data_IF_009042422823
#
_entry.id   IF_009042422823
#
_cell.length_a   1.000
_cell.length_b   1.000
_cell.length_c   1.000
_cell.angle_alpha   90.00
_cell.angle_beta   90.00
_cell.angle_gamma   90.00
#
_symmetry.space_group_name_H-M   'P 1'
#
loop_
_entity.id
_entity.type
_entity.pdbx_description
1 polymer ?
#
# COMPACT_ATOMS: atom_id res chain seq x y z
N UNK A 1 -45.38 13.93 14.83
CA UNK A 1 -44.54 13.81 16.10
C UNK A 1 -43.30 13.50 15.34
N UNK A 2 -42.30 13.50 14.84
CA UNK A 2 -40.97 13.64 13.80
C UNK A 2 -39.73 13.50 14.96
N UNK A 3 -39.16 12.29 15.18
CA UNK A 3 -37.99 12.14 15.70
C UNK A 3 -36.92 12.59 14.98
N UNK A 4 -36.29 13.71 14.94
CA UNK A 4 -34.98 14.21 13.67
C UNK A 4 -33.99 13.08 14.61
N UNK A 5 -33.30 12.31 14.20
CA UNK A 5 -31.91 12.00 14.70
C UNK A 5 -30.92 13.12 14.05
N UNK A 6 -30.18 13.91 14.93
CA UNK A 6 -29.01 14.52 14.87
C UNK A 6 -27.81 13.65 14.51
N UNK A 7 -27.51 13.49 13.35
CA UNK A 7 -26.38 12.80 12.53
C UNK A 7 -24.85 13.47 13.01
N UNK A 8 -24.56 13.22 14.45
CA UNK A 8 -23.10 14.05 14.80
C UNK A 8 -22.28 13.01 14.23
N UNK A 9 -21.44 13.47 13.44
CA UNK A 9 -20.59 13.10 12.53
C UNK A 9 -19.48 13.64 13.13
N UNK A 10 -18.11 13.13 14.16
CA UNK A 10 -17.28 13.38 15.01
C UNK A 10 -16.26 14.12 13.43
N UNK A 11 -16.43 15.68 13.60
CA UNK A 11 -15.35 16.50 13.38
C UNK A 11 -14.18 15.70 12.78
N UNK A 12 -13.95 16.82 11.50
CA UNK A 12 -12.46 16.19 10.57
C UNK A 12 -11.75 17.02 11.89
N UNK A 13 -10.61 15.54 12.02
CA UNK A 13 -9.03 15.44 12.65
C UNK A 13 -7.78 16.15 11.61
N UNK A 14 -7.80 17.55 11.81
CA UNK A 14 -6.70 18.20 11.71
C UNK A 14 -5.41 16.91 11.19
N UNK A 15 -5.14 16.29 10.41
CA UNK A 15 -3.43 15.71 10.40
C UNK A 15 -2.15 16.72 10.00
N UNK A 16 -2.20 16.85 11.76
CA UNK A 16 -0.74 17.75 11.63
C UNK A 16 -0.08 16.18 11.51
N UNK A 17 1.07 16.29 9.92
CA UNK A 17 1.55 15.77 9.58
C UNK A 17 3.38 15.92 10.00
N UNK A 18 3.61 15.39 11.40
CA UNK A 18 4.83 15.89 12.09
C UNK A 18 6.18 15.15 10.97
N UNK A 19 6.19 16.64 10.27
CA UNK A 19 7.62 16.35 9.32
C UNK A 19 8.94 17.20 10.30
N UNK A 20 9.33 16.15 10.83
CA UNK A 20 11.59 16.25 10.88
C UNK A 20 11.55 15.49 12.10
N UNK A 21 12.16 13.77 11.33
CA UNK A 21 13.74 13.96 11.82
C UNK A 21 14.11 12.58 10.51
N UNK A 22 14.92 13.70 9.38
CA UNK A 22 15.59 12.92 8.20
C UNK A 22 16.89 12.75 9.00
N UNK A 23 16.90 11.36 9.58
CA UNK A 23 18.47 11.30 9.72
C UNK A 23 18.82 11.00 8.48
N UNK A 24 19.82 11.64 8.04
CA UNK A 24 20.62 11.23 6.54
C UNK A 24 21.40 10.40 6.95
N UNK A 25 21.19 8.87 6.06
CA UNK A 25 22.10 7.67 6.14
C UNK A 25 22.60 8.44 4.37
N UNK A 26 23.37 8.71 4.16
CA UNK A 26 23.99 9.01 3.04
C UNK A 26 24.44 7.49 2.55
N UNK A 27 23.58 6.72 1.81
CA UNK A 27 24.18 5.97 1.05
C UNK A 27 23.65 4.44 0.67
N UNK A 28 22.57 4.47 -0.31
CA UNK A 28 22.80 3.20 -1.15
C UNK A 28 21.77 3.55 -2.28
N UNK A 29 22.25 3.88 -3.23
CA UNK A 29 21.22 4.18 -4.77
C UNK A 29 21.63 3.04 -5.37
N UNK A 30 21.23 2.11 -4.94
CA UNK A 30 21.61 0.26 -4.81
C UNK A 30 21.48 -0.14 -6.85
N UNK A 31 19.88 0.79 -7.39
CA UNK A 31 19.57 0.56 -8.66
C UNK A 31 19.44 1.80 -9.38
N UNK A 32 20.36 1.58 -10.38
CA UNK A 32 20.49 2.78 -11.43
C UNK A 32 18.68 3.06 -11.95
N UNK A 33 18.95 3.99 -12.90
CA UNK A 33 17.48 4.44 -13.65
C UNK A 33 17.33 2.99 -14.31
N UNK A 34 18.68 2.37 -14.85
CA UNK A 34 18.14 1.50 -16.32
C UNK A 34 18.08 0.29 -15.46
N UNK A 35 18.41 -0.06 -14.16
CA UNK A 35 18.19 -1.17 -13.35
C UNK A 35 16.69 -1.36 -13.13
N UNK A 36 16.36 -0.17 -13.04
CA UNK A 36 14.61 -0.05 -12.36
C UNK A 36 13.40 -0.10 -13.51
N UNK A 37 13.78 0.49 -14.69
CA UNK A 37 13.19 0.66 -15.52
C UNK A 37 13.16 -1.23 -16.36
N UNK A 38 13.98 -1.85 -16.27
CA UNK A 38 14.43 -3.10 -16.45
C UNK A 38 12.98 -4.29 -15.56
N UNK A 39 13.44 -3.76 -14.00
CA UNK A 39 12.63 -4.61 -13.20
C UNK A 39 11.09 -3.88 -13.49
N UNK A 40 10.60 -2.75 -14.09
CA UNK A 40 9.32 -2.43 -14.25
C UNK A 40 9.05 -2.86 -15.02
N UNK A 41 9.66 -3.29 -16.37
CA UNK A 41 8.97 -4.21 -17.30
C UNK A 41 8.86 -5.14 -17.21
N UNK A 42 9.71 -5.60 -16.03
CA UNK A 42 9.49 -7.37 -16.10
C UNK A 42 8.46 -6.96 -15.51
N UNK A 43 8.20 -6.49 -14.28
CA UNK A 43 6.79 -5.91 -13.19
C UNK A 43 5.33 -6.49 -14.92
N UNK A 44 5.74 -5.62 -15.12
CA UNK A 44 4.42 -4.85 -16.11
C UNK A 44 4.09 -6.67 -16.69
N UNK A 45 5.11 -7.36 -17.88
CA UNK A 45 4.65 -8.43 -18.59
C UNK A 45 3.99 -9.09 -17.32
N UNK A 46 4.48 -9.76 -16.48
CA UNK A 46 4.08 -10.33 -15.17
C UNK A 46 2.77 -10.27 -14.64
N UNK A 47 2.09 -9.10 -14.73
CA UNK A 47 0.76 -8.62 -14.45
C UNK A 47 -0.10 -8.31 -15.64
N UNK A 48 0.59 -8.28 -16.84
CA UNK A 48 -0.24 -8.77 -18.08
C UNK A 48 -0.22 -10.13 -18.47
N UNK A 49 0.66 -10.95 -18.30
CA UNK A 49 0.41 -12.36 -18.37
C UNK A 49 -0.77 -12.77 -17.69
N UNK A 50 -0.39 -12.64 -16.04
CA UNK A 50 -1.92 -12.51 -15.56
C UNK A 50 -3.25 -11.92 -15.79
N UNK A 51 -3.50 -11.07 -16.28
CA UNK A 51 -4.72 -10.50 -16.93
C UNK A 51 -4.69 -11.28 -17.86
N UNK A 52 -4.49 -11.59 -18.86
CA UNK A 52 -4.58 -12.39 -20.08
C UNK A 52 -5.07 -13.75 -19.57
N UNK A 53 -4.09 -14.26 -18.80
CA UNK A 53 -4.88 -15.69 -18.18
C UNK A 53 -6.34 -16.11 -17.52
N UNK A 54 -6.68 -14.91 -16.87
CA UNK A 54 -7.81 -14.34 -16.33
C UNK A 54 -9.20 -13.66 -17.41
N UNK A 55 -8.68 -13.79 -18.80
CA UNK A 55 -9.72 -13.56 -19.62
C UNK A 55 -9.67 -12.15 -20.23
N UNK A 56 -9.07 -11.43 -19.37
CA UNK A 56 -8.70 -9.85 -20.06
C UNK A 56 -8.43 -9.61 -22.05
N UNK A 57 -9.08 -8.67 -22.26
CA UNK A 57 -8.77 -8.28 -23.54
C UNK A 57 -7.82 -7.32 -23.27
N UNK A 58 -6.53 -6.54 -24.37
CA UNK A 58 -5.61 -5.92 -24.46
C UNK A 58 -6.21 -4.64 -24.36
N UNK A 59 -7.50 -4.13 -24.58
CA UNK A 59 -8.39 -2.91 -23.76
C UNK A 59 -8.54 -3.01 -22.56
N UNK A 60 -8.78 -4.07 -21.62
CA UNK A 60 -9.14 -3.99 -20.93
C UNK A 60 -8.28 -4.13 -19.72
N UNK A 61 -6.83 -4.50 -20.29
CA UNK A 61 -5.81 -4.64 -19.69
C UNK A 61 -4.98 -2.68 -19.91
N UNK A 62 -5.39 -2.27 -20.90
CA UNK A 62 -4.83 -0.93 -20.18
C UNK A 62 -5.75 -0.06 -19.87
N UNK A 63 -7.44 -0.36 -19.72
CA UNK A 63 -8.31 0.12 -19.00
C UNK A 63 -7.66 0.14 -17.36
N UNK A 64 -6.91 -1.55 -16.87
CA UNK A 64 -6.71 -1.81 -15.64
C UNK A 64 -5.78 -0.97 -15.36
N UNK A 65 -4.46 -1.17 -15.86
CA UNK A 65 -3.50 -0.21 -15.82
C UNK A 65 -3.64 1.31 -15.46
N UNK A 66 -4.70 1.83 -15.66
CA UNK A 66 -4.75 2.89 -15.71
C UNK A 66 -6.18 3.59 -14.62
N UNK A 67 -6.70 2.93 -14.03
CA UNK A 67 -8.14 2.87 -13.07
C UNK A 67 -8.23 1.68 -12.19
N UNK A 68 -7.23 0.79 -11.98
CA UNK A 68 -7.68 0.21 -11.10
C UNK A 68 -7.10 0.11 -9.98
N UNK A 69 -7.89 0.66 -8.86
CA UNK A 69 -7.32 1.20 -7.72
C UNK A 69 -6.37 -0.17 -6.62
N UNK A 70 -5.34 -0.32 -6.98
CA UNK A 70 -4.63 -1.81 -5.94
C UNK A 70 -3.68 -1.23 -5.00
N UNK A 71 -2.59 -1.83 -4.22
CA UNK A 71 -1.68 -1.68 -3.45
C UNK A 71 -0.61 -2.62 -3.73
N UNK A 72 0.61 -2.04 -4.14
CA UNK A 72 0.77 -0.59 -4.30
C UNK A 72 0.08 -0.15 -5.72
N UNK A 73 -0.29 0.89 -6.18
CA UNK A 73 -0.54 1.55 -7.31
C UNK A 73 0.35 0.81 -8.66
N UNK A 74 -0.78 0.52 -9.51
CA UNK A 74 0.00 0.04 -10.58
C UNK A 74 1.21 0.69 -11.28
N UNK A 75 0.99 2.31 -11.24
CA UNK A 75 2.24 3.54 -11.34
C UNK A 75 3.21 3.62 -10.53
N UNK A 76 3.20 2.46 -9.59
CA UNK A 76 4.76 2.62 -8.55
C UNK A 76 5.84 2.16 -9.57
N UNK A 77 6.71 2.31 -8.48
CA UNK A 77 8.27 2.02 -9.08
C UNK A 77 8.07 0.45 -9.07
N UNK A 78 8.55 -0.35 -10.65
CA UNK A 78 8.97 -1.66 -10.77
C UNK A 78 9.34 -2.08 -9.67
N UNK A 79 10.74 -1.91 -8.62
CA UNK A 79 11.18 -2.31 -7.10
C UNK A 79 10.29 -2.26 -6.66
N UNK A 80 9.34 -1.60 -5.66
CA UNK A 80 7.99 -1.38 -4.96
C UNK A 80 7.48 -2.27 -5.52
N UNK A 81 6.60 -2.96 -6.86
CA UNK A 81 5.73 -3.67 -6.90
C UNK A 81 6.34 -4.92 -6.89
N UNK A 82 7.70 -5.12 -7.49
CA UNK A 82 8.65 -6.26 -7.22
C UNK A 82 8.27 -7.23 -5.53
N UNK A 83 8.74 -5.98 -5.07
CA UNK A 83 8.73 -5.86 -3.19
C UNK A 83 7.51 -6.79 -2.56
N UNK A 84 6.37 -5.90 -3.21
CA UNK A 84 4.90 -6.43 -2.74
C UNK A 84 4.45 -7.88 -3.25
N UNK A 85 5.07 -8.14 -4.58
CA UNK A 85 4.55 -9.09 -5.39
C UNK A 85 4.92 -10.10 -4.45
N UNK A 86 6.03 -10.31 -4.05
CA UNK A 86 7.54 -11.20 -3.35
C UNK A 86 6.90 -11.33 -1.89
N UNK A 87 6.51 -10.43 -1.15
CA UNK A 87 6.13 -10.78 -0.67
C UNK A 87 4.64 -11.18 0.22
N UNK A 88 3.48 -10.94 -1.06
CA UNK A 88 2.91 -11.60 -1.00
C UNK A 88 2.69 -12.92 -1.37
N UNK A 89 4.01 -13.52 -2.27
CA UNK A 89 4.14 -14.84 -3.04
C UNK A 89 5.00 -15.66 -1.84
N UNK A 90 5.23 -14.91 -1.00
CA UNK A 90 6.35 -15.84 0.43
C UNK A 90 5.00 -15.79 1.53
N UNK A 91 4.03 -15.04 1.24
CA UNK A 91 3.13 -14.80 2.09
C UNK A 91 2.51 -16.23 3.08
N UNK A 92 2.20 -16.55 4.13
CA UNK A 92 1.23 -17.24 5.20
C UNK A 92 -0.16 -17.74 4.29
N UNK A 93 -0.46 -19.24 4.21
CA UNK A 93 -2.15 -19.09 4.49
C UNK A 93 -2.94 -18.38 5.22
N UNK A 94 -2.77 -18.12 6.13
CA UNK A 94 -3.48 -16.84 7.07
C UNK A 94 -3.20 -15.53 6.83
N UNK A 95 -2.15 -15.72 6.46
CA UNK A 95 -1.66 -13.74 5.38
C UNK A 95 -2.29 -13.61 4.42
N UNK A 96 -2.37 -14.73 3.48
CA UNK A 96 -3.05 -14.46 2.01
C UNK A 96 -4.73 -14.10 2.63
N UNK A 97 -4.89 -14.90 3.56
CA UNK A 97 -6.51 -15.05 4.05
C UNK A 97 -6.84 -13.16 4.08
N UNK A 98 -6.22 -12.70 4.53
CA UNK A 98 -6.01 -11.22 4.87
C UNK A 98 -5.77 -10.17 4.18
N UNK A 99 -5.08 -10.63 2.81
CA UNK A 99 -4.35 -9.60 1.70
C UNK A 99 -5.60 -8.71 1.27
N UNK A 100 -6.77 -9.22 1.15
CA UNK A 100 -8.30 -8.63 0.58
C UNK A 100 -8.38 -7.70 1.08
N UNK A 101 -8.60 -7.81 2.49
CA UNK A 101 -9.18 -7.10 3.75
C UNK A 101 -8.31 -5.48 4.14
N UNK A 102 -6.36 -6.46 4.06
CA UNK A 102 -5.66 -5.30 3.68
C UNK A 102 -5.82 -4.47 2.72
N UNK A 103 -6.05 -4.50 1.19
CA UNK A 103 -6.39 -3.57 0.30
C UNK A 103 -7.43 -2.94 0.50
N UNK A 104 -8.21 -2.85 0.88
CA UNK A 104 -9.22 -2.17 1.22
C UNK A 104 -9.19 -1.48 2.48
N UNK A 105 -8.01 -2.07 3.49
CA UNK A 105 -7.35 -0.57 4.61
C UNK A 105 -6.90 0.14 4.10
N UNK A 106 -5.80 -0.11 3.39
CA UNK A 106 -5.29 0.64 1.82
C UNK A 106 -5.64 1.73 1.66
N UNK A 107 -6.94 1.02 0.54
CA UNK A 107 -7.98 2.30 -0.11
C UNK A 107 -8.45 3.41 0.87
N UNK A 108 -9.02 2.90 1.85
CA UNK A 108 -9.70 3.24 2.75
C UNK A 108 -8.84 4.88 3.60
N UNK A 109 -7.64 4.64 3.92
CA UNK A 109 -6.25 5.12 3.75
C UNK A 109 -5.95 6.18 3.15
N UNK A 110 -5.96 6.38 2.23
CA UNK A 110 -6.07 6.69 0.78
C UNK A 110 -7.08 7.95 0.32
N UNK A 111 -8.28 7.36 0.61
CA UNK A 111 -9.81 8.26 0.79
C UNK A 111 -9.52 9.54 1.92
N UNK A 112 -9.16 9.07 3.17
CA UNK A 112 -9.19 9.77 4.23
C UNK A 112 -7.97 10.50 3.76
N UNK A 113 -6.75 10.50 3.00
CA UNK A 113 -5.66 11.33 2.69
C UNK A 113 -5.73 11.45 1.17
N UNK A 114 -6.38 12.37 0.78
CA UNK A 114 -7.00 12.26 -0.95
C UNK A 114 -5.17 12.59 -1.65
N UNK A 115 -4.80 13.42 -0.90
CA UNK A 115 -3.33 14.06 -1.70
C UNK A 115 -1.92 13.39 -1.16
N UNK A 116 -2.39 11.84 -0.39
CA UNK A 116 -1.29 11.45 0.04
C UNK A 116 -0.58 10.99 -0.95
N UNK A 117 -0.89 10.31 -2.06
CA UNK A 117 0.58 9.83 -3.14
C UNK A 117 0.62 10.64 -3.70
N UNK A 118 0.00 12.15 -4.17
CA UNK A 118 1.02 13.07 -4.61
C UNK A 118 1.84 13.78 -3.95
N UNK A 119 2.23 13.72 -2.32
CA UNK A 119 2.85 13.72 -1.23
C UNK A 119 4.05 12.76 -0.58
N UNK A 120 4.05 12.06 -1.46
CA UNK A 120 5.28 10.91 -1.11
C UNK A 120 6.03 10.87 -2.29
N UNK A 121 7.12 10.74 -2.49
CA UNK A 121 8.35 10.04 -3.54
C UNK A 121 7.90 9.11 -3.99
N UNK A 122 7.72 9.16 -5.28
CA UNK A 122 7.25 7.74 -5.95
C UNK A 122 8.62 6.59 -5.79
N UNK A 123 9.49 6.58 -4.99
CA UNK A 123 10.51 5.79 -4.90
C UNK A 123 10.26 4.87 -3.90
N UNK A 124 11.43 4.16 -3.12
CA UNK A 124 11.51 2.92 -2.28
C UNK A 124 11.13 4.31 -0.89
N UNK A 125 12.19 4.79 -0.78
CA UNK A 125 11.75 5.72 0.45
C UNK A 125 10.44 6.40 0.70
N UNK A 126 10.15 6.99 -0.50
CA UNK A 126 8.32 7.04 -0.17
C UNK A 126 7.74 6.10 -0.06
N UNK A 127 7.77 4.77 -0.35
CA UNK A 127 6.86 3.65 0.11
C UNK A 127 7.29 2.90 1.64
N UNK A 128 8.47 3.42 2.11
CA UNK A 128 8.88 3.43 3.11
C UNK A 128 8.14 3.84 3.95
N UNK A 129 7.62 5.28 3.83
CA UNK A 129 7.00 6.15 4.89
C UNK A 129 5.74 5.66 4.62
N UNK A 130 5.02 4.90 3.28
CA UNK A 130 3.70 5.08 3.30
C UNK A 130 3.12 3.47 4.34
N UNK A 131 4.01 2.64 4.59
CA UNK A 131 4.76 1.70 5.31
C UNK A 131 4.45 2.58 6.64
N UNK A 132 5.27 3.07 7.34
CA UNK A 132 4.79 3.80 8.56
C UNK A 132 3.93 4.54 8.71
N UNK A 133 3.06 4.85 7.73
CA UNK A 133 2.01 5.93 8.20
C UNK A 133 0.45 5.06 7.85
N UNK A 134 0.46 3.81 7.27
CA UNK A 134 -0.06 2.70 7.09
C UNK A 134 -0.39 2.10 8.53
N UNK A 135 0.93 1.91 9.24
CA UNK A 135 0.90 1.17 10.60
C UNK A 135 0.27 2.34 11.65
N UNK A 136 0.46 3.25 11.13
CA UNK A 136 -0.08 4.21 12.55
C UNK A 136 -1.08 4.44 12.72
N UNK A 137 -1.94 4.52 10.93
CA UNK A 137 -3.27 4.23 11.04
C UNK A 137 -4.11 3.13 11.15
N UNK A 138 -3.18 1.95 11.03
CA UNK A 138 -3.79 0.71 11.79
C UNK A 138 -3.91 0.79 13.00
N UNK A 139 -3.05 1.31 14.17
CA UNK A 139 -2.98 1.65 15.45
C UNK A 139 -3.89 2.18 15.16
N UNK A 140 -4.33 3.42 15.49
CA UNK A 140 -5.39 3.95 15.67
C UNK A 140 -6.60 3.66 16.03
N UNK A 141 -6.78 2.27 14.86
CA UNK A 141 -8.38 1.50 15.19
C UNK A 141 -8.02 0.33 16.25
N UNK A 142 -6.87 -0.28 16.35
CA UNK A 142 -6.56 -1.10 16.88
C UNK A 142 -6.86 -0.88 18.57
N UNK A 143 -6.49 0.53 19.07
CA UNK A 143 -6.70 0.41 20.44
C UNK A 143 -8.51 0.91 21.06
N UNK A 144 -9.00 0.44 20.04
CA UNK A 144 -10.54 0.96 20.22
C UNK A 144 -11.32 -0.29 19.99
N UNK A 145 -10.90 -1.23 19.53
CA UNK A 145 -11.54 -1.88 18.79
C UNK A 145 -11.32 -3.57 19.76
N UNK A 146 -12.45 -4.57 19.51
CA UNK A 146 -12.83 -5.98 19.92
C UNK A 146 -11.62 -6.51 19.70
N UNK A 147 -11.58 -7.70 20.39
CA UNK A 147 -10.45 -8.87 19.99
C UNK A 147 -10.47 -9.40 18.56
N UNK A 148 -11.93 -9.47 17.91
CA UNK A 148 -11.70 -9.79 16.45
C UNK A 148 -10.98 -8.94 15.57
N UNK A 149 -11.31 -7.89 15.87
CA UNK A 149 -10.52 -6.76 15.07
C UNK A 149 -8.98 -6.61 15.42
N UNK A 150 -8.78 -6.68 16.77
CA UNK A 150 -7.73 -6.94 17.11
C UNK A 150 -6.60 -7.48 16.21
N UNK A 151 -7.27 -8.71 16.25
CA UNK A 151 -6.65 -9.90 15.50
C UNK A 151 -6.66 -9.70 14.17
N UNK A 152 -7.25 -8.49 13.28
CA UNK A 152 -7.29 -8.58 11.89
C UNK A 152 -6.16 -7.72 11.85
N UNK A 153 -6.10 -6.50 12.74
CA UNK A 153 -5.25 -5.59 12.61
C UNK A 153 -3.51 -5.66 13.18
N UNK A 154 -3.40 -7.09 13.93
CA UNK A 154 -1.75 -7.65 13.91
C UNK A 154 -1.92 -8.18 12.53
N UNK A 155 -2.64 -8.74 11.77
CA UNK A 155 -2.68 -9.44 10.45
C UNK A 155 -2.03 -8.57 9.30
N UNK A 156 -2.84 -7.36 9.00
CA UNK A 156 -2.22 -5.96 8.90
C UNK A 156 -0.95 -5.45 8.84
N UNK A 157 -0.45 -5.30 10.05
CA UNK A 157 1.42 -5.06 10.27
C UNK A 157 2.14 -6.10 9.85
N UNK A 158 1.91 -7.58 10.32
CA UNK A 158 2.46 -8.59 9.63
C UNK A 158 2.58 -8.54 8.41
N UNK A 159 1.70 -8.18 6.94
CA UNK A 159 1.50 -8.05 5.97
C UNK A 159 2.97 -6.72 5.94
N UNK A 160 2.68 -5.53 6.46
CA UNK A 160 3.36 -4.37 5.98
C UNK A 160 4.97 -4.64 6.49
N UNK A 161 5.19 -5.46 7.63
CA UNK A 161 6.33 -5.58 7.72
C UNK A 161 6.87 -7.23 6.82
N UNK A 162 6.44 -7.58 6.32
CA UNK A 162 6.82 -8.67 4.75
C UNK A 162 6.83 -7.57 3.78
N UNK A 163 6.57 -6.64 3.29
CA UNK A 163 6.58 -5.91 2.33
C UNK A 163 7.73 -4.87 2.57
N UNK A 164 7.74 -4.29 3.58
CA UNK A 164 9.55 -3.66 4.48
C UNK A 164 10.45 -4.67 3.89
N UNK A 165 10.18 -5.88 4.67
CA UNK A 165 11.41 -6.60 4.32
C UNK A 165 12.01 -6.99 2.96
N UNK A 166 10.86 -6.86 2.11
CA UNK A 166 10.81 -6.88 0.61
C UNK A 166 11.56 -6.20 0.02
N UNK A 167 11.31 -4.72 0.29
CA UNK A 167 11.46 -3.37 -0.12
C UNK A 167 12.26 -2.81 0.79
N UNK A 168 13.03 -3.17 1.78
CA UNK A 168 14.81 -3.23 1.76
C UNK A 168 15.76 -3.59 1.13
N UNK A 169 15.37 -4.62 0.44
CA UNK A 169 15.98 -5.16 -0.90
C UNK A 169 16.65 -4.18 -1.86
N UNK A 170 15.72 -3.58 -2.02
CA UNK A 170 16.03 -2.50 -3.09
C UNK A 170 16.16 -1.20 -2.75
N UNK A 171 16.31 -0.71 -1.49
CA UNK A 171 17.35 0.59 -0.64
C UNK A 171 18.68 0.40 -0.41
#
# INVERSE_FOLDING_TARGET
MVNSIKNNYPNQNNYSINTNKQTSDKNQVKYTAEEEAKISAEEDAIYCEHLRKNGYTEDQIDYAKKHMHGFPPDNAPGSVRRAWRQAVENATPEMRDQLCLFICVSDAFMRVNPDYTSSIQNDTNGYFKVIEDLQTYIKQYDEQSDSQSKNQYKWYNEILKAFETELKKFA
#
